data_IF_671189210708
#
_entry.id   IF_671189210708
#
_cell.length_a   1.000
_cell.length_b   1.000
_cell.length_c   1.000
_cell.angle_alpha   90.00
_cell.angle_beta   90.00
_cell.angle_gamma   90.00
#
_symmetry.space_group_name_H-M   'P 1'
#
loop_
_entity.id
_entity.type
_entity.pdbx_description
1 polymer ?
#
# COMPACT_ATOMS: atom_id res chain seq x y z
N UNK A 1 -41.98 -23.38 4.94
CA UNK A 1 -41.22 -22.10 4.64
C UNK A 1 -40.74 -21.07 5.85
N UNK A 2 -39.36 -21.69 6.13
CA UNK A 2 -38.87 -21.35 7.36
C UNK A 2 -38.97 -19.96 7.36
N UNK A 3 -39.35 -18.76 8.39
CA UNK A 3 -39.46 -17.69 8.04
C UNK A 3 -37.64 -17.29 9.19
N UNK A 4 -37.37 -16.53 8.20
CA UNK A 4 -35.57 -16.16 8.37
C UNK A 4 -35.98 -15.52 10.06
N UNK A 5 -34.74 -15.50 10.86
CA UNK A 5 -35.19 -14.69 12.21
C UNK A 5 -34.89 -13.09 11.98
N UNK A 6 -35.48 -12.73 12.98
CA UNK A 6 -35.02 -10.73 12.79
C UNK A 6 -33.67 -10.32 13.05
N UNK A 7 -33.25 -11.72 13.73
CA UNK A 7 -31.39 -11.40 13.87
C UNK A 7 -30.52 -11.82 12.44
N UNK A 8 -30.69 -12.55 12.35
CA UNK A 8 -30.26 -13.16 11.01
C UNK A 8 -30.79 -12.07 9.87
N UNK A 9 -31.92 -11.56 9.41
CA UNK A 9 -31.94 -10.35 8.77
C UNK A 9 -30.97 -9.14 9.02
N UNK A 10 -30.87 -8.79 10.82
CA UNK A 10 -30.07 -7.48 10.84
C UNK A 10 -28.53 -7.90 10.79
N UNK A 11 -28.29 -8.78 10.84
CA UNK A 11 -26.77 -9.41 10.99
C UNK A 11 -26.74 -9.40 9.02
N UNK A 12 -27.62 -9.83 8.40
CA UNK A 12 -27.27 -9.65 6.75
C UNK A 12 -27.15 -8.17 6.90
N UNK A 13 -28.10 -7.24 7.14
CA UNK A 13 -27.76 -6.03 7.22
C UNK A 13 -26.72 -5.08 7.75
N UNK A 14 -26.23 -5.51 8.57
CA UNK A 14 -24.88 -5.58 9.22
C UNK A 14 -23.63 -5.59 8.29
N UNK A 15 -23.48 -7.04 7.29
CA UNK A 15 -22.40 -7.30 6.49
C UNK A 15 -22.58 -6.57 5.83
N UNK A 16 -23.31 -6.45 4.86
CA UNK A 16 -23.92 -5.29 3.93
C UNK A 16 -23.46 -3.91 3.74
N UNK A 17 -23.82 -3.15 5.25
CA UNK A 17 -23.19 -1.82 5.15
C UNK A 17 -21.71 -1.72 6.20
N UNK A 18 -21.43 -2.89 6.48
CA UNK A 18 -19.69 -2.82 7.00
C UNK A 18 -19.00 -3.22 5.81
N UNK A 19 -19.13 -3.75 4.99
CA UNK A 19 -18.16 -3.93 3.51
C UNK A 19 -18.72 -2.93 2.73
N UNK A 20 -19.59 -2.28 2.31
CA UNK A 20 -19.69 -1.22 1.70
C UNK A 20 -19.36 0.11 2.30
N UNK A 21 -19.77 0.83 3.48
CA UNK A 21 -18.98 1.60 4.32
C UNK A 21 -17.48 1.82 4.78
N UNK A 22 -17.54 -0.06 4.96
CA UNK A 22 -15.57 -0.15 5.67
C UNK A 22 -15.73 0.11 6.61
N UNK A 23 -16.71 0.31 7.94
CA UNK A 23 -16.93 0.76 8.86
C UNK A 23 -18.22 -0.06 9.56
N UNK A 24 -17.83 -0.05 11.01
CA UNK A 24 -18.77 -0.78 11.52
C UNK A 24 -20.58 0.29 12.18
N UNK A 25 -21.77 -0.63 11.69
CA UNK A 25 -22.61 -0.04 11.79
C UNK A 25 -23.22 0.05 12.80
N UNK A 26 -23.60 2.04 13.02
CA UNK A 26 -24.01 2.41 14.86
C UNK A 26 -25.38 2.16 15.02
N UNK A 27 -25.94 1.62 13.93
CA UNK A 27 -27.21 2.09 14.04
C UNK A 27 -28.11 0.74 13.63
N UNK A 28 -27.80 0.10 14.08
CA UNK A 28 -28.06 -1.57 14.03
C UNK A 28 -27.85 -2.44 15.40
N UNK A 29 -28.95 -2.85 15.56
CA UNK A 29 -28.96 -3.93 17.20
C UNK A 29 -28.42 -4.91 16.60
N UNK A 30 -27.25 -5.29 16.95
CA UNK A 30 -26.36 -6.66 16.29
C UNK A 30 -25.79 -6.70 17.93
N UNK A 31 -25.93 -7.94 17.96
CA UNK A 31 -25.51 -8.77 19.44
C UNK A 31 -23.57 -8.74 19.17
N UNK A 32 -23.35 -9.05 20.28
CA UNK A 32 -21.55 -8.89 20.69
C UNK A 32 -21.04 -9.59 19.59
N UNK A 33 -21.37 -11.26 19.15
CA UNK A 33 -21.37 -12.03 18.27
C UNK A 33 -20.78 -11.73 17.44
N UNK A 34 -22.67 -10.83 16.48
CA UNK A 34 -22.05 -10.07 15.45
C UNK A 34 -21.36 -9.34 14.78
N UNK A 35 -20.67 -8.66 15.92
CA UNK A 35 -20.21 -7.26 15.94
C UNK A 35 -18.46 -7.88 15.57
N UNK A 36 -18.39 -8.88 16.55
CA UNK A 36 -16.83 -9.64 16.52
C UNK A 36 -17.05 -10.46 14.77
N UNK A 37 -17.84 -11.00 14.27
CA UNK A 37 -17.86 -11.32 12.95
C UNK A 37 -17.77 -10.51 11.74
N UNK A 38 -18.48 -9.00 12.35
CA UNK A 38 -18.47 -8.19 11.56
C UNK A 38 -16.96 -7.45 11.05
N UNK A 39 -15.71 -7.47 12.49
CA UNK A 39 -14.70 -6.85 12.62
C UNK A 39 -13.62 -8.01 11.94
N UNK A 40 -13.88 -9.15 11.70
CA UNK A 40 -12.92 -10.19 11.12
C UNK A 40 -13.29 -9.65 10.17
N UNK A 41 -14.28 -9.39 9.38
CA UNK A 41 -15.05 -9.51 8.44
C UNK A 41 -14.10 -8.33 7.38
N UNK A 42 -14.52 -7.07 8.33
CA UNK A 42 -13.59 -6.40 8.05
C UNK A 42 -11.73 -6.20 7.46
N UNK A 43 -11.74 -6.49 8.85
CA UNK A 43 -10.13 -7.02 8.95
C UNK A 43 -9.55 -7.80 7.28
N UNK A 44 -10.15 -8.95 7.48
CA UNK A 44 -10.10 -9.55 6.32
C UNK A 44 -10.38 -9.01 4.86
N UNK A 45 -10.93 -8.18 4.86
CA UNK A 45 -11.37 -7.60 3.45
C UNK A 45 -10.87 -6.14 3.92
N UNK A 46 -10.05 -5.90 4.48
CA UNK A 46 -8.94 -4.89 4.72
C UNK A 46 -7.56 -5.69 3.85
N UNK A 47 -7.14 -6.43 4.59
CA UNK A 47 -6.25 -7.46 3.78
C UNK A 47 -6.74 -7.78 2.33
N UNK A 48 -7.58 -7.80 1.91
CA UNK A 48 -7.58 -8.53 0.83
C UNK A 48 -8.12 -7.15 -0.41
N UNK A 49 -8.84 -6.29 0.20
CA UNK A 49 -8.86 -4.93 -0.94
C UNK A 49 -7.94 -4.88 -1.94
N UNK A 50 -9.00 -4.90 -3.19
CA UNK A 50 -8.09 -5.09 -4.31
C UNK A 50 -8.14 -3.43 -4.61
N UNK A 51 -7.06 -3.01 -5.15
CA UNK A 51 -7.03 -1.83 -5.38
C UNK A 51 -7.62 -1.53 -6.83
N UNK A 52 -8.34 -0.95 -7.23
CA UNK A 52 -9.42 -0.68 -8.42
C UNK A 52 -8.72 -1.18 -9.80
N UNK A 53 -9.36 -1.45 -10.63
CA UNK A 53 -8.95 -2.40 -11.67
C UNK A 53 -8.67 -1.61 -12.75
N UNK A 54 -8.43 -0.30 -12.60
CA UNK A 54 -7.72 0.48 -13.86
C UNK A 54 -6.12 0.73 -13.28
N UNK A 55 -5.72 -0.09 -12.24
CA UNK A 55 -4.06 0.06 -11.77
C UNK A 55 -3.39 -1.36 -11.83
N UNK A 56 -4.28 -2.19 -11.87
CA UNK A 56 -3.17 -3.64 -12.48
C UNK A 56 -1.98 -3.86 -12.43
N UNK A 57 -0.97 -3.78 -11.24
CA UNK A 57 0.10 -4.18 -11.19
C UNK A 57 1.00 -2.86 -10.62
N UNK A 58 0.19 -1.64 -10.78
CA UNK A 58 1.32 -0.56 -10.22
C UNK A 58 0.86 -0.30 -8.79
N UNK A 59 2.19 -0.12 -7.93
CA UNK A 59 2.01 0.34 -6.56
C UNK A 59 1.43 1.39 -6.24
N UNK A 60 0.42 1.74 -5.02
CA UNK A 60 0.06 3.15 -5.26
C UNK A 60 0.79 3.90 -4.55
N UNK A 61 1.81 3.77 -4.42
CA UNK A 61 3.45 4.95 -4.11
C UNK A 61 3.54 5.02 -5.50
N UNK A 62 3.96 4.59 -6.44
CA UNK A 62 4.59 4.90 -7.88
C UNK A 62 4.00 6.33 -8.02
N UNK A 63 5.07 7.27 -8.24
CA UNK A 63 4.44 9.00 -9.12
C UNK A 63 5.41 9.46 -9.86
N UNK A 64 4.10 9.55 -11.21
CA UNK A 64 5.15 10.19 -12.09
C UNK A 64 5.75 11.41 -11.97
N UNK A 65 7.56 10.90 -11.32
CA UNK A 65 8.15 12.01 -10.90
C UNK A 65 9.57 12.01 -11.70
N UNK A 66 10.24 12.87 -11.49
CA UNK A 66 12.02 13.00 -11.51
C UNK A 66 12.30 12.80 -10.58
N UNK A 67 13.40 12.27 -10.46
CA UNK A 67 14.49 12.25 -9.69
C UNK A 67 14.45 12.91 -8.29
N UNK A 68 14.51 14.79 -8.72
CA UNK A 68 14.80 15.32 -7.75
C UNK A 68 12.69 15.67 -7.24
N UNK A 69 12.30 16.17 -7.68
CA UNK A 69 10.56 15.86 -7.40
C UNK A 69 10.41 14.69 -6.29
N UNK A 70 11.05 13.62 -6.45
CA UNK A 70 11.02 12.95 -5.46
C UNK A 70 11.94 12.82 -3.89
N UNK A 71 12.68 13.53 -4.43
CA UNK A 71 13.52 13.95 -2.97
C UNK A 71 12.57 15.11 -2.61
N UNK A 72 12.35 15.94 -3.58
CA UNK A 72 11.52 16.74 -2.46
C UNK A 72 10.13 16.45 -1.72
N UNK A 73 9.34 15.34 -2.53
CA UNK A 73 7.94 14.61 -1.64
C UNK A 73 8.67 14.36 -0.74
N UNK A 74 9.79 13.27 -0.30
CA UNK A 74 10.00 12.68 0.48
C UNK A 74 10.48 13.43 1.71
N UNK A 75 11.35 14.73 1.76
CA UNK A 75 11.83 15.50 2.14
C UNK A 75 10.87 16.26 2.96
N UNK A 76 9.56 16.35 2.60
CA UNK A 76 8.18 17.09 2.81
C UNK A 76 7.22 16.32 3.43
N UNK A 77 7.26 14.76 3.53
CA UNK A 77 6.54 14.17 4.04
C UNK A 77 7.06 14.34 5.58
N UNK A 78 6.15 14.35 6.21
CA UNK A 78 5.84 14.10 7.65
C UNK A 78 4.77 13.24 8.56
N UNK A 79 5.58 12.02 8.02
CA UNK A 79 5.10 10.53 8.38
C UNK A 79 3.91 9.90 7.83
N UNK A 80 3.81 10.55 6.52
CA UNK A 80 2.87 9.66 5.56
C UNK A 80 4.06 8.64 4.88
N UNK A 81 5.27 7.93 5.15
CA UNK A 81 5.74 7.32 4.10
C UNK A 81 7.46 7.39 3.92
N UNK A 82 8.62 6.58 3.53
CA UNK A 82 9.56 7.23 3.30
C UNK A 82 10.21 6.83 1.89
N UNK A 83 9.18 5.90 1.14
CA UNK A 83 9.84 5.25 0.09
C UNK A 83 8.97 5.53 -0.71
N UNK A 84 9.33 5.58 -2.28
CA UNK A 84 8.61 5.39 -3.62
C UNK A 84 8.90 4.78 -4.48
N UNK A 85 8.02 4.45 -5.61
CA UNK A 85 8.42 4.16 -6.97
C UNK A 85 8.14 5.75 -8.05
N UNK A 86 9.68 5.72 -8.96
CA UNK A 86 8.73 6.59 -10.04
C UNK A 86 9.88 5.92 -11.00
N UNK A 87 9.51 6.54 -12.45
CA UNK A 87 10.18 5.88 -13.65
C UNK A 87 11.68 6.21 -13.25
N UNK A 88 12.72 5.43 -14.26
CA UNK A 88 14.18 5.58 -14.33
C UNK A 88 14.20 6.30 -15.38
N UNK A 89 15.81 7.30 -14.80
CA UNK A 89 16.20 8.00 -15.85
C UNK A 89 17.02 7.71 -16.81
N UNK A 90 17.12 6.30 -17.12
CA UNK A 90 17.64 6.03 -17.92
C UNK A 90 17.33 4.36 -18.43
N UNK A 91 16.18 4.13 -19.54
CA UNK A 91 15.96 2.75 -20.12
C UNK A 91 14.73 2.50 -19.54
N UNK A 92 13.72 1.35 -20.36
CA UNK A 92 12.65 1.36 -20.00
C UNK A 92 12.25 0.45 -18.10
N UNK A 93 13.57 0.95 -17.22
CA UNK A 93 13.18 0.43 -15.70
C UNK A 93 12.79 1.15 -14.90
N UNK A 94 12.48 1.24 -13.78
CA UNK A 94 12.24 2.06 -12.45
C UNK A 94 13.21 2.55 -11.72
N UNK A 95 12.82 3.93 -10.80
CA UNK A 95 14.04 3.59 -9.55
C UNK A 95 12.63 3.63 -8.78
N UNK A 96 13.30 3.03 -7.09
CA UNK A 96 12.70 3.82 -6.00
C UNK A 96 13.76 4.67 -5.52
N UNK A 97 13.39 5.56 -4.32
CA UNK A 97 13.60 6.22 -3.73
C UNK A 97 13.52 6.36 -2.37
N UNK A 98 14.40 6.98 -1.44
CA UNK A 98 14.00 6.48 0.19
C UNK A 98 14.57 7.92 0.65
N UNK A 99 13.68 8.04 1.94
CA UNK A 99 14.62 8.96 2.63
C UNK A 99 14.77 8.42 4.16
N UNK A 100 16.15 8.28 5.00
CA UNK A 100 16.10 7.90 6.00
C UNK A 100 16.70 8.56 7.18
N UNK A 101 16.34 9.13 8.40
CA UNK A 101 17.47 9.70 9.06
C UNK A 101 18.06 8.54 9.65
N UNK A 102 18.82 8.90 9.66
CA UNK A 102 19.98 7.95 10.79
C UNK A 102 20.93 8.69 11.84
N UNK A 103 20.56 8.95 12.84
CA UNK A 103 21.68 9.83 13.56
C UNK A 103 21.06 11.32 13.73
N UNK A 104 20.39 11.61 13.40
CA UNK A 104 19.98 12.90 12.77
C UNK A 104 20.46 13.59 11.36
N UNK A 105 20.64 12.72 10.66
CA UNK A 105 21.50 13.34 9.42
C UNK A 105 19.82 12.55 8.27
N UNK A 106 19.72 13.11 7.56
CA UNK A 106 18.73 12.46 6.32
C UNK A 106 19.87 11.96 5.05
N UNK A 107 19.42 10.95 5.24
CA UNK A 107 19.86 10.10 4.13
C UNK A 107 19.33 9.70 2.77
N UNK A 108 18.76 10.07 1.99
CA UNK A 108 18.45 10.21 0.43
C UNK A 108 19.50 8.75 -0.43
N UNK A 109 18.58 7.83 -0.86
CA UNK A 109 19.07 6.76 -1.34
C UNK A 109 18.22 6.48 -2.50
N UNK A 110 18.96 6.18 -3.57
CA UNK A 110 18.00 6.02 -5.01
C UNK A 110 18.63 4.49 -5.36
N UNK A 111 17.92 3.80 -5.69
CA UNK A 111 17.84 2.11 -5.68
C UNK A 111 17.31 2.06 -7.66
N UNK A 112 18.42 1.37 -8.49
CA UNK A 112 17.45 1.19 -9.63
C UNK A 112 17.11 -0.26 -10.18
N UNK A 113 15.96 -0.25 -10.54
CA UNK A 113 15.41 -1.33 -10.50
C UNK A 113 15.11 -1.54 -12.17
N UNK A 114 15.37 -2.76 -12.94
CA UNK A 114 15.60 -2.82 -14.26
C UNK A 114 14.86 -3.85 -14.66
N UNK A 115 14.04 -3.73 -15.46
CA UNK A 115 12.71 -4.26 -16.23
C UNK A 115 13.45 -6.08 -16.99
N UNK A 116 12.87 -6.93 -16.73
CA UNK A 116 13.63 -8.25 -17.25
C UNK A 116 11.82 -8.51 -18.48
N UNK A 117 12.17 -9.73 -19.05
CA UNK A 117 11.59 -10.31 -19.59
C UNK A 117 10.14 -10.90 -18.93
N UNK A 118 10.62 -11.17 -17.81
CA UNK A 118 9.77 -12.11 -16.49
C UNK A 118 9.78 -11.43 -15.47
N UNK A 119 9.72 -10.19 -15.05
CA UNK A 119 9.66 -9.57 -13.54
C UNK A 119 10.79 -7.54 -13.83
N UNK A 120 11.34 -8.04 -12.65
CA UNK A 120 12.20 -7.07 -12.17
C UNK A 120 13.77 -7.72 -11.64
N UNK A 121 14.85 -6.46 -11.31
CA UNK A 121 15.93 -6.80 -10.85
C UNK A 121 16.59 -5.55 -10.15
N UNK A 122 16.29 -5.66 -8.83
CA UNK A 122 17.11 -4.43 -7.98
C UNK A 122 18.52 -4.64 -7.94
N UNK A 123 18.99 -3.42 -8.56
CA UNK A 123 20.68 -3.41 -8.85
C UNK A 123 20.77 -3.18 -7.42
N UNK A 124 21.28 -3.75 -6.70
CA UNK A 124 21.79 -3.41 -4.83
C UNK A 124 23.23 -4.70 -5.08
N UNK A 125 24.34 -4.78 -3.97
CA UNK A 125 24.87 -5.48 -4.16
C UNK A 125 25.05 -6.97 -4.37
N UNK A 126 23.71 -7.56 -3.88
CA UNK A 126 23.31 -8.71 -4.27
C UNK A 126 22.32 -8.77 -5.30
N UNK A 127 22.07 -8.31 -6.54
CA UNK A 127 20.50 -8.23 -7.05
C UNK A 127 19.71 -9.49 -6.64
N UNK A 128 18.46 -8.95 -6.61
CA UNK A 128 17.45 -9.48 -5.98
C UNK A 128 16.36 -9.39 -7.25
N UNK A 129 16.07 -11.03 -7.61
CA UNK A 129 14.60 -10.66 -8.38
C UNK A 129 13.30 -10.54 -7.69
N UNK A 130 12.39 -9.83 -8.64
CA UNK A 130 10.81 -9.79 -8.40
C UNK A 130 9.97 -10.04 -9.74
N UNK A 131 9.22 -10.97 -9.23
CA UNK A 131 8.04 -11.09 -10.15
C UNK A 131 7.18 -9.72 -10.62
N UNK A 132 7.12 -9.10 -9.46
CA UNK A 132 6.17 -7.74 -9.34
C UNK A 132 6.67 -6.09 -9.09
N UNK A 133 6.25 -5.11 -9.44
CA UNK A 133 6.30 -4.22 -8.57
C UNK A 133 5.83 -4.08 -6.83
N UNK A 134 5.50 -4.88 -7.07
CA UNK A 134 4.43 -4.95 -5.36
C UNK A 134 5.51 -5.84 -4.09
N UNK A 135 6.26 -7.11 -4.91
CA UNK A 135 7.55 -7.72 -4.34
C UNK A 135 8.76 -6.56 -4.28
N UNK A 136 8.79 -5.86 -5.56
CA UNK A 136 10.27 -4.68 -5.28
C UNK A 136 9.95 -4.13 -4.44
N UNK A 137 8.55 -3.21 -3.71
CA UNK A 137 8.51 -2.42 -2.42
C UNK A 137 8.76 -3.38 -0.97
N UNK A 138 8.13 -4.54 -1.07
CA UNK A 138 7.71 -5.53 -0.23
C UNK A 138 9.10 -5.78 0.49
N UNK A 139 10.27 -5.94 -0.56
CA UNK A 139 11.41 -6.30 -0.73
C UNK A 139 12.70 -5.01 0.66
N UNK A 140 11.81 -3.86 -0.39
CA UNK A 140 12.62 -2.87 0.69
C UNK A 140 11.59 -2.56 1.86
N UNK A 141 10.87 -3.13 2.64
CA UNK A 141 9.89 -2.85 3.68
C UNK A 141 10.43 -3.97 4.61
N UNK A 142 10.77 -5.41 4.08
CA UNK A 142 11.10 -5.90 4.61
C UNK A 142 12.91 -5.86 5.24
N UNK A 143 13.43 -5.81 4.13
CA UNK A 143 14.91 -5.61 4.37
C UNK A 143 15.38 -4.47 5.20
N UNK A 144 14.37 -3.18 5.90
CA UNK A 144 15.14 -2.79 6.42
C UNK A 144 13.90 -2.64 7.70
N UNK A 145 13.46 -3.63 7.74
CA UNK A 145 12.33 -4.15 9.15
C UNK A 145 11.51 -3.26 9.31
N UNK A 146 10.63 -2.52 8.65
CA UNK A 146 9.58 -1.52 8.33
C UNK A 146 10.45 -0.21 8.22
N UNK A 147 11.35 0.28 8.65
CA UNK A 147 11.78 1.64 9.06
C UNK A 147 11.65 2.38 7.71
N UNK A 148 11.69 1.32 6.20
CA UNK A 148 11.02 2.02 5.23
C UNK A 148 9.55 1.72 4.92
N UNK A 149 8.83 2.54 4.63
CA UNK A 149 7.15 2.65 4.43
C UNK A 149 6.73 2.91 3.03
N UNK A 150 6.02 2.74 2.54
CA UNK A 150 5.55 3.48 1.22
C UNK A 150 5.06 4.49 1.34
N UNK A 151 5.25 5.54 0.81
CA UNK A 151 4.64 7.28 0.59
C UNK A 151 3.35 7.35 0.23
N UNK A 152 2.50 7.51 0.85
CA UNK A 152 1.22 7.95 0.48
C UNK A 152 0.90 8.62 -0.50
N UNK A 153 -0.96 8.63 -0.94
CA UNK A 153 -0.60 8.73 -2.55
C UNK A 153 -0.90 10.31 -2.46
N UNK A 154 -1.68 11.07 -0.98
CA UNK A 154 -1.87 12.29 -1.18
C UNK A 154 -0.89 13.17 -0.85
N UNK A 155 0.11 12.89 -0.89
CA UNK A 155 1.70 13.85 -0.65
C UNK A 155 1.84 14.21 -2.54
N UNK A 156 0.99 13.61 -3.38
CA UNK A 156 1.11 14.02 -5.13
C UNK A 156 0.29 15.30 -5.01
N UNK A 157 -0.11 15.63 -4.42
CA UNK A 157 -0.99 16.73 -4.26
C UNK A 157 -0.36 18.30 -4.58
N UNK A 158 1.38 18.13 -4.14
CA UNK A 158 1.80 19.30 -4.00
C UNK A 158 2.57 19.41 -4.62
N UNK A 159 3.04 18.58 -5.87
CA UNK A 159 4.21 18.96 -6.80
C UNK A 159 3.73 20.20 -8.33
#
# INVERSE_FOLDING_TARGET
>A
LQTESWETQEMWRGFILTMTKRRLPRDLALLPGHIFQLLEALREEQRDTPVSPATRGVPSCFFQVTRAEAERLLEQSTGGGNLLLRPGGHGPGVSVSTRQELRGTALLRHYRVKREAQGYVIDVETPHRCSSLAEVLQFFVQRSRGSLQPLEPEYSSHL
#
